data_IF_063470907633
#
_entry.id   IF_063470907633
#
_cell.length_a   1.000
_cell.length_b   1.000
_cell.length_c   1.000
_cell.angle_alpha   90.00
_cell.angle_beta   90.00
_cell.angle_gamma   90.00
#
_symmetry.space_group_name_H-M   'P 1'
#
loop_
_entity.id
_entity.type
_entity.pdbx_description
1 polymer ?
#
# COMPACT_ATOMS: atom_id res chain seq x y z
N UNK A 1 0.80 41.52 7.59
CA UNK A 1 1.35 40.36 8.34
C UNK A 1 0.35 38.91 8.39
N UNK A 2 -0.99 39.62 8.22
CA UNK A 2 -2.21 38.46 8.51
C UNK A 2 -1.80 37.52 7.80
N UNK A 3 -1.81 37.58 6.61
CA UNK A 3 -1.78 36.16 5.32
C UNK A 3 -0.77 35.67 5.94
N UNK A 4 0.66 36.02 6.02
CA UNK A 4 1.48 35.07 6.44
C UNK A 4 1.34 34.14 7.46
N UNK A 5 1.05 34.41 8.66
CA UNK A 5 0.69 33.98 9.85
C UNK A 5 -1.03 33.12 9.25
N UNK A 6 -1.41 33.43 8.75
CA UNK A 6 -2.78 32.28 8.07
C UNK A 6 -1.90 30.94 7.35
N UNK A 7 -0.70 31.79 6.38
CA UNK A 7 -0.57 30.63 5.68
C UNK A 7 0.60 29.63 5.96
N UNK A 8 1.37 30.09 7.44
CA UNK A 8 1.72 29.31 8.39
C UNK A 8 1.26 28.37 9.15
N UNK A 9 -0.36 28.85 9.40
CA UNK A 9 -1.18 27.90 10.25
C UNK A 9 -2.00 27.03 9.44
N UNK A 10 -2.00 26.92 8.48
CA UNK A 10 -2.68 26.30 7.50
C UNK A 10 -2.12 25.30 6.55
N UNK A 11 -0.78 25.57 6.38
CA UNK A 11 0.05 24.48 5.64
C UNK A 11 0.65 23.06 6.39
N UNK A 12 0.97 23.30 7.65
CA UNK A 12 1.08 22.11 8.30
C UNK A 12 -0.23 21.04 8.06
N UNK A 13 -1.22 21.69 8.48
CA UNK A 13 -2.65 20.82 8.50
C UNK A 13 -2.68 20.13 6.71
N UNK A 14 -2.39 20.60 6.31
CA UNK A 14 -2.85 20.63 4.66
C UNK A 14 -2.39 19.29 4.37
N UNK A 15 -0.68 19.38 4.66
CA UNK A 15 0.89 18.32 4.70
C UNK A 15 0.39 17.11 5.61
N UNK A 16 -0.28 17.41 6.57
CA UNK A 16 -0.76 15.85 7.82
C UNK A 16 -1.88 15.27 6.98
N UNK A 17 -3.23 16.40 5.96
CA UNK A 17 -4.11 15.92 5.76
C UNK A 17 -3.66 14.90 4.05
N UNK A 18 -2.82 15.29 3.47
CA UNK A 18 -2.28 14.56 2.50
C UNK A 18 -1.48 13.41 2.65
N UNK A 19 -0.67 13.72 3.76
CA UNK A 19 -0.10 12.39 4.14
C UNK A 19 -0.58 11.25 4.38
N UNK A 20 -1.63 11.72 5.30
CA UNK A 20 -3.04 10.43 5.81
C UNK A 20 -3.20 9.75 3.91
N UNK A 21 -3.55 10.91 3.51
CA UNK A 21 -4.46 10.15 2.35
C UNK A 21 -3.67 9.28 1.10
N UNK A 22 -2.06 9.52 1.54
CA UNK A 22 -1.43 8.98 0.64
C UNK A 22 -0.72 7.69 1.42
N UNK A 23 -0.83 7.61 2.89
CA UNK A 23 0.14 6.19 3.82
C UNK A 23 -1.15 5.60 3.95
N UNK A 24 -2.17 5.65 4.18
CA UNK A 24 -3.80 5.12 4.29
C UNK A 24 -3.47 3.57 3.10
N UNK A 25 -3.10 3.98 1.95
CA UNK A 25 -3.28 3.13 0.52
C UNK A 25 -1.92 2.27 0.61
N UNK A 26 -0.78 3.32 0.66
CA UNK A 26 0.81 2.60 1.01
C UNK A 26 0.31 1.15 1.53
N UNK A 27 0.06 1.66 2.69
CA UNK A 27 -0.22 0.83 4.45
C UNK A 27 -1.13 -0.28 3.90
N UNK A 28 -2.15 -0.09 2.95
CA UNK A 28 -3.15 -1.54 2.56
C UNK A 28 -2.30 -2.83 1.77
N UNK A 29 -1.69 -1.71 0.93
CA UNK A 29 -0.86 -2.43 -0.65
C UNK A 29 0.25 -3.04 0.05
N UNK A 30 1.07 -2.61 0.97
CA UNK A 30 2.52 -3.17 2.02
C UNK A 30 1.85 -4.84 2.29
N UNK A 31 0.69 -4.48 3.35
CA UNK A 31 0.07 -5.44 3.76
C UNK A 31 -0.45 -7.07 2.89
N UNK A 32 -0.89 -6.29 1.66
CA UNK A 32 -1.30 -7.42 0.80
C UNK A 32 -0.25 -7.62 0.13
N UNK A 33 0.81 -7.01 -0.27
CA UNK A 33 2.07 -7.50 -1.10
C UNK A 33 2.68 -9.06 0.08
N UNK A 34 2.65 -8.75 1.27
CA UNK A 34 2.96 -9.68 2.62
C UNK A 34 4.27 -8.98 3.20
N UNK A 35 4.64 -7.80 3.53
CA UNK A 35 5.43 -6.79 3.99
C UNK A 35 4.86 -6.12 5.28
N UNK A 36 5.90 -5.71 6.47
CA UNK A 36 5.36 -4.94 7.46
C UNK A 36 4.90 -3.46 7.08
N UNK A 37 3.34 -3.41 6.79
CA UNK A 37 2.43 -2.32 6.45
C UNK A 37 3.12 -0.60 7.24
N UNK A 38 4.34 -0.71 8.52
CA UNK A 38 4.78 0.14 8.91
C UNK A 38 5.80 0.50 7.33
N UNK A 39 6.15 -0.36 6.88
CA UNK A 39 7.12 0.31 5.67
C UNK A 39 6.91 1.79 4.78
N UNK A 40 4.96 2.16 4.70
CA UNK A 40 4.35 3.29 4.73
C UNK A 40 5.31 4.39 5.41
N UNK A 41 5.38 4.49 6.46
CA UNK A 41 6.07 5.58 6.87
C UNK A 41 7.12 5.87 6.29
N UNK A 42 8.24 5.20 5.58
CA UNK A 42 9.14 5.67 4.46
C UNK A 42 9.09 6.36 4.00
N UNK A 43 7.45 6.22 3.47
CA UNK A 43 7.05 7.23 2.07
C UNK A 43 7.05 8.75 2.41
N UNK A 44 7.18 9.19 3.72
CA UNK A 44 7.45 10.75 4.30
C UNK A 44 8.74 11.20 3.71
N UNK A 45 9.60 10.15 3.47
CA UNK A 45 11.22 10.74 2.95
C UNK A 45 10.76 10.79 1.65
N UNK A 46 10.85 11.93 0.82
CA UNK A 46 11.00 11.74 -0.56
C UNK A 46 11.80 10.98 -1.53
N UNK A 47 13.20 10.50 -1.32
CA UNK A 47 13.83 9.81 -2.16
C UNK A 47 13.59 8.64 -1.45
N UNK A 48 13.56 8.06 -0.08
CA UNK A 48 13.14 7.02 0.00
C UNK A 48 11.82 6.21 -0.61
N UNK A 49 10.95 7.19 -0.40
CA UNK A 49 9.65 6.97 -0.77
C UNK A 49 9.90 6.33 -2.41
N UNK A 50 10.65 6.82 -3.30
CA UNK A 50 10.95 6.56 -4.74
C UNK A 50 10.96 4.87 -4.57
N UNK A 51 12.69 4.90 -3.86
CA UNK A 51 13.02 3.72 -3.65
C UNK A 51 11.95 2.91 -3.09
N UNK A 52 11.14 2.86 -2.67
CA UNK A 52 10.26 2.22 -1.91
C UNK A 52 9.05 1.83 -3.34
N UNK A 53 8.60 2.53 -4.01
CA UNK A 53 8.04 2.52 -5.09
C UNK A 53 8.89 1.36 -6.12
N UNK A 54 9.76 1.19 -6.38
CA UNK A 54 10.62 0.42 -7.25
C UNK A 54 10.34 -1.39 -5.95
N UNK A 55 10.57 -0.99 -4.97
CA UNK A 55 10.42 -2.23 -3.90
C UNK A 55 9.15 -3.35 -4.34
N UNK A 56 8.23 -1.79 -4.18
CA UNK A 56 6.89 -2.25 -3.89
C UNK A 56 6.71 -2.73 -5.90
N UNK A 57 7.01 -2.46 -6.46
CA UNK A 57 6.66 -2.58 -8.20
C UNK A 57 7.32 -4.01 -8.86
N UNK A 58 8.62 -4.57 -8.36
CA UNK A 58 9.49 -5.23 -8.31
C UNK A 58 9.40 -6.74 -7.87
N UNK A 59 8.61 -6.52 -6.38
CA UNK A 59 9.13 -7.27 -5.48
C UNK A 59 7.69 -8.09 -5.94
N UNK A 60 7.74 -9.35 -5.24
CA UNK A 60 6.75 -10.85 -5.26
C UNK A 60 6.01 -10.50 -4.21
N UNK A 61 4.76 -10.68 -4.45
CA UNK A 61 3.52 -10.26 -3.85
C UNK A 61 3.24 -11.35 -3.67
N UNK A 62 3.41 -11.93 -2.10
CA UNK A 62 2.71 -12.72 -1.27
C UNK A 62 1.35 -13.00 -1.61
N UNK A 63 0.59 -12.79 -2.39
CA UNK A 63 -1.19 -13.25 -2.78
C UNK A 63 -1.27 -14.57 -1.94
N UNK A 64 -1.80 -14.28 -1.30
CA UNK A 64 -2.96 -15.74 -0.99
C UNK A 64 -3.73 -16.11 -1.89
N UNK A 65 -3.52 -17.38 -2.62
CA UNK A 65 -4.75 -17.86 -3.20
C UNK A 65 -6.47 -17.50 -3.07
N UNK A 66 -7.41 -16.41 -3.68
CA UNK A 66 -8.22 -16.42 -3.09
C UNK A 66 -8.54 -18.08 -3.32
N UNK A 67 -9.20 -18.41 -1.49
CA UNK A 67 -9.70 -19.80 -1.59
C UNK A 67 -10.74 -19.84 -2.47
N UNK A 68 -10.50 -20.87 -3.23
CA UNK A 68 -11.67 -21.84 -4.11
C UNK A 68 -12.63 -21.99 -3.37
N UNK A 69 -13.77 -21.53 -2.80
CA UNK A 69 -14.97 -21.89 -2.28
C UNK A 69 -15.60 -22.52 -3.62
N UNK A 70 -14.97 -24.01 -3.59
CA UNK A 70 -15.49 -25.11 -4.28
C UNK A 70 -17.22 -25.43 -3.95
N UNK A 71 -18.38 -25.01 -4.86
CA UNK A 71 -19.86 -25.25 -3.72
C UNK A 71 -19.50 -26.66 -3.74
N UNK A 72 -20.46 -27.06 -3.26
CA UNK A 72 -20.85 -28.43 -2.90
C UNK A 72 -21.29 -28.97 -3.70
N UNK A 73 -20.24 -29.94 -4.25
CA UNK A 73 -20.87 -30.47 -5.98
C UNK A 73 -19.99 -30.70 -7.16
N UNK A 74 -19.39 -29.63 -6.71
CA UNK A 74 -18.03 -29.69 -8.29
C UNK A 74 -16.87 -30.85 -7.55
N UNK A 75 -16.79 -31.83 -8.43
CA UNK A 75 -15.57 -32.69 -8.07
C UNK A 75 -14.44 -31.49 -8.62
N UNK A 76 -13.54 -32.13 -7.43
CA UNK A 76 -12.17 -30.90 -7.53
C UNK A 76 -11.55 -31.58 -8.74
N UNK A 77 -11.65 -30.15 -9.51
CA UNK A 77 -10.68 -29.96 -11.27
C UNK A 77 -9.38 -30.44 -10.88
N UNK A 78 -8.81 -31.87 -11.14
CA UNK A 78 -7.72 -32.21 -11.10
C UNK A 78 -6.67 -30.94 -12.27
N UNK A 79 -6.29 -30.01 -11.22
CA UNK A 79 -5.50 -28.57 -12.18
C UNK A 79 -4.36 -29.58 -12.50
N UNK A 80 -4.22 -29.67 -14.12
CA UNK A 80 -3.11 -29.91 -14.80
C UNK A 80 -1.65 -29.42 -14.38
N UNK A 81 -0.53 -30.39 -13.66
CA UNK A 81 0.15 -29.60 -13.73
C UNK A 81 0.60 -28.29 -14.34
N UNK A 82 0.92 -27.46 -13.48
CA UNK A 82 1.38 -26.41 -14.14
C UNK A 82 2.54 -26.26 -14.78
N UNK A 83 3.17 -26.41 -15.79
CA UNK A 83 4.12 -27.14 -16.73
C UNK A 83 5.00 -25.30 -16.29
#
# INVERSE_FOLDING_TARGET
MHAAAAMLAIMPIFVLIVAVIVILPFWMIWKKAGFTPWLSLLMFVPLVGIIMLYVLAFAEWKVVPAQRVYPAGYPPSTLPPQL
#
